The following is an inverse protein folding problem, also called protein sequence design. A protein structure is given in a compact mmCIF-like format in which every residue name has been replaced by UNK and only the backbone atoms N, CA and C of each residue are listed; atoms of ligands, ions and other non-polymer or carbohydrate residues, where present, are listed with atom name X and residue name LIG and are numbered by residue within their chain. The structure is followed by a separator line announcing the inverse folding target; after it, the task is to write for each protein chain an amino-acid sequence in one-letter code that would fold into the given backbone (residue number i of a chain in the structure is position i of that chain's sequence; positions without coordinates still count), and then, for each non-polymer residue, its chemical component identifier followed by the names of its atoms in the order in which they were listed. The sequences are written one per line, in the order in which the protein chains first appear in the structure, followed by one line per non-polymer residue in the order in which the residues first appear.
data_IF_195576646110
#
_entry.id   IF_195576646110
#
_cell.length_a   1.000
_cell.length_b   1.000
_cell.length_c   1.000
_cell.angle_alpha   90.00
_cell.angle_beta   90.00
_cell.angle_gamma   90.00
#
_symmetry.space_group_name_H-M   'P 1'
#
loop_
_entity.id
_entity.type
_entity.pdbx_description
1 polymer ?
#
# COMPACT_ATOMS: atom_id res chain seq x y z
N UNK A 1 -3.48 10.02 9.24
CA UNK A 1 -1.83 10.55 8.67
C UNK A 1 -1.84 11.64 9.66
N UNK A 2 -2.37 12.68 10.24
CA UNK A 2 -2.04 13.64 11.35
C UNK A 2 -1.35 13.04 12.85
N UNK A 3 -1.88 11.96 13.17
CA UNK A 3 -1.42 11.22 14.39
C UNK A 3 -0.42 10.33 14.80
N UNK A 4 0.58 10.40 13.22
CA UNK A 4 1.79 9.43 13.30
C UNK A 4 2.77 10.42 13.96
N UNK A 5 3.79 9.14 14.50
CA UNK A 5 4.32 9.59 15.87
C UNK A 5 5.92 10.40 14.72
N UNK A 6 5.90 9.80 13.47
CA UNK A 6 6.67 10.65 12.60
C UNK A 6 5.94 10.90 11.41
N UNK A 7 5.41 11.89 11.48
CA UNK A 7 4.74 12.42 10.04
C UNK A 7 5.21 12.58 8.64
N UNK A 8 4.75 11.98 8.05
CA UNK A 8 5.02 12.23 6.57
C UNK A 8 5.82 13.45 5.88
N UNK A 9 6.25 13.73 5.00
CA UNK A 9 6.30 14.96 4.69
C UNK A 9 5.29 15.65 3.55
N UNK A 10 4.40 14.69 2.69
CA UNK A 10 3.28 14.83 2.04
C UNK A 10 2.47 13.45 2.09
N UNK A 11 1.41 14.38 2.08
CA UNK A 11 0.48 12.90 1.34
C UNK A 11 -0.22 12.88 0.37
N UNK A 12 -0.45 12.32 -0.59
CA UNK A 12 -0.72 11.61 -1.87
C UNK A 12 -2.40 10.55 -1.85
N UNK A 13 -3.50 11.79 -1.99
CA UNK A 13 -4.85 11.04 -2.53
C UNK A 13 -4.58 10.90 -3.67
N UNK A 14 -4.61 9.00 -4.02
CA UNK A 14 -4.38 8.88 -5.11
C UNK A 14 -6.35 8.32 -5.56
N UNK A 15 -6.87 9.09 -6.36
CA UNK A 15 -8.02 8.62 -6.67
C UNK A 15 -8.36 8.12 -8.10
N UNK A 16 -9.24 6.61 -8.20
CA UNK A 16 -8.96 6.39 -9.33
C UNK A 16 -10.62 6.47 -9.81
N UNK A 17 -10.83 7.93 -9.60
CA UNK A 17 -12.44 8.27 -10.49
C UNK A 17 -13.65 8.11 -9.52
N UNK A 18 -13.35 8.74 -8.35
CA UNK A 18 -14.86 9.25 -7.35
C UNK A 18 -14.79 9.99 -8.05
N UNK A 19 -16.15 10.57 -6.97
CA UNK A 19 -17.27 12.09 -7.74
C UNK A 19 -16.52 13.24 -6.75
N UNK A 20 -17.75 14.01 -6.97
CA UNK A 20 -17.42 15.59 -6.42
C UNK A 20 -17.50 15.99 -5.10
N UNK A 21 -18.66 14.35 -4.95
CA UNK A 21 -18.35 14.41 -3.06
C UNK A 21 -16.74 13.85 -2.35
N UNK A 22 -16.45 12.97 -2.86
CA UNK A 22 -14.81 12.89 -2.26
C UNK A 22 -14.09 13.75 -2.52
N UNK A 23 -14.44 14.53 -3.33
CA UNK A 23 -13.07 15.98 -3.96
C UNK A 23 -13.39 16.70 -2.34
N UNK A 24 -14.89 17.15 -2.10
CA UNK A 24 -15.12 18.14 -1.73
C UNK A 24 -14.54 18.15 0.07
N UNK A 25 -14.29 16.59 0.01
CA UNK A 25 -13.64 15.78 1.57
C UNK A 25 -12.31 15.89 1.68
N UNK A 26 -11.96 15.60 0.58
CA UNK A 26 -10.41 15.59 0.35
C UNK A 26 -10.19 17.07 0.61
N UNK A 27 -11.00 17.80 -0.26
CA UNK A 27 -10.46 19.70 -0.50
C UNK A 27 -10.28 19.85 0.69
N UNK A 28 -11.50 19.93 2.12
CA UNK A 28 -12.14 20.06 3.97
C UNK A 28 -10.35 19.31 4.24
N UNK A 29 -10.42 18.20 3.83
CA UNK A 29 -9.07 17.37 4.68
C UNK A 29 -7.82 18.15 4.45
N UNK A 30 -7.45 18.51 3.04
CA UNK A 30 -6.42 19.13 3.21
C UNK A 30 -5.97 20.42 4.02
N UNK A 31 -6.96 21.47 3.98
CA UNK A 31 -7.33 22.42 4.75
C UNK A 31 -7.31 22.93 5.76
N UNK A 32 -7.38 21.39 6.70
CA UNK A 32 -6.92 20.88 8.43
C UNK A 32 -5.70 20.65 8.23
N UNK A 33 -5.19 19.84 7.57
CA UNK A 33 -4.04 18.97 8.13
C UNK A 33 -2.64 20.15 7.48
N UNK A 34 -1.87 20.10 8.53
CA UNK A 34 -0.36 20.82 8.61
C UNK A 34 0.17 20.24 7.47
N UNK A 35 -0.12 18.96 7.05
CA UNK A 35 1.41 18.05 6.76
C UNK A 35 0.81 18.29 4.27
N UNK A 36 1.11 19.01 4.31
CA UNK A 36 1.04 19.16 2.49
C UNK A 36 0.22 17.94 1.64
N UNK A 37 -1.22 17.95 1.77
CA UNK A 37 -1.95 17.18 0.57
C UNK A 37 -2.06 17.47 -0.63
N UNK A 38 -1.99 16.63 -1.58
CA UNK A 38 -2.09 16.28 -2.91
C UNK A 38 -3.25 15.53 -3.14
N UNK A 39 -4.10 15.99 -4.00
CA UNK A 39 -5.52 15.29 -4.63
C UNK A 39 -4.68 14.71 -6.18
N UNK A 40 -4.06 13.30 -6.74
CA UNK A 40 -4.38 13.26 -7.92
C UNK A 40 -5.50 12.57 -8.26
N UNK A 41 -6.21 12.67 -9.07
CA UNK A 41 -7.47 12.34 -9.34
C UNK A 41 -7.52 11.80 -11.52
N UNK A 42 -8.24 10.69 -11.54
CA UNK A 42 -8.70 10.56 -13.36
C UNK A 42 -9.83 9.88 -13.45
N UNK A 43 -10.27 10.05 -14.35
CA UNK A 43 -11.75 9.71 -15.17
C UNK A 43 -11.29 8.41 -14.28
N UNK A 44 -12.84 8.23 -14.42
CA UNK A 44 -13.96 6.63 -13.96
C UNK A 44 -13.31 5.80 -14.94
N UNK A 45 -12.54 5.04 -15.44
CA UNK A 45 -12.45 4.25 -16.59
C UNK A 45 -12.46 2.70 -16.11
N UNK A 46 -13.62 2.39 -14.80
CA UNK A 46 -13.05 1.26 -13.93
C UNK A 46 -11.79 1.04 -13.31
N UNK A 47 -11.01 0.21 -12.77
CA UNK A 47 -10.55 -0.03 -11.76
C UNK A 47 -8.93 -0.22 -12.45
N UNK A 48 -8.47 1.00 -12.08
CA UNK A 48 -7.03 0.99 -12.77
C UNK A 48 -5.93 1.96 -11.53
N UNK A 49 -5.59 1.07 -10.72
CA UNK A 49 -4.76 1.13 -9.39
C UNK A 49 -3.40 1.38 -9.70
N UNK A 50 -2.89 0.74 -11.14
CA UNK A 50 -1.60 0.65 -11.54
C UNK A 50 -1.19 2.29 -12.01
N UNK A 51 -1.87 2.58 -12.62
CA UNK A 51 -2.10 4.26 -13.12
C UNK A 51 -2.05 5.14 -12.13
N UNK A 52 -3.17 5.01 -11.72
CA UNK A 52 -2.90 5.96 -10.37
C UNK A 52 -2.29 6.18 -9.52
N UNK A 53 -1.49 4.70 -9.09
CA UNK A 53 0.02 5.02 -8.48
C UNK A 53 0.99 5.44 -9.33
N UNK A 54 0.77 5.47 -10.28
CA UNK A 54 2.55 6.11 -11.21
C UNK A 54 2.40 7.50 -11.62
N UNK A 55 0.67 7.82 -11.80
CA UNK A 55 0.36 9.10 -11.49
C UNK A 55 0.36 9.94 -10.25
N UNK A 56 0.87 9.78 -9.40
CA UNK A 56 1.43 10.04 -7.88
C UNK A 56 2.32 9.94 -7.77
N UNK A 57 3.22 8.86 -7.73
CA UNK A 57 4.38 8.38 -7.92
C UNK A 57 5.36 9.59 -8.87
N UNK A 58 4.51 10.23 -10.23
CA UNK A 58 5.66 11.42 -10.59
C UNK A 58 5.00 12.76 -10.46
N UNK A 59 3.97 13.10 -9.63
CA UNK A 59 3.31 13.99 -8.74
C UNK A 59 4.51 14.41 -7.42
N UNK A 60 4.85 13.38 -6.99
CA UNK A 60 6.22 13.55 -5.54
C UNK A 60 7.15 14.08 -5.91
N UNK A 61 7.94 14.53 -4.95
CA UNK A 61 9.51 15.01 -4.87
C UNK A 61 9.74 13.92 -3.82
N UNK A 62 9.14 13.63 -3.05
CA UNK A 62 9.98 12.43 -1.77
C UNK A 62 10.54 11.31 -2.36
N UNK A 63 11.62 11.18 -1.87
CA UNK A 63 12.60 9.94 -2.15
C UNK A 63 12.21 8.61 -1.78
N UNK A 64 11.44 8.77 -1.04
CA UNK A 64 10.93 7.29 0.05
C UNK A 64 9.43 7.46 -0.09
N UNK A 65 8.58 6.50 -0.80
CA UNK A 65 7.39 6.29 -0.92
C UNK A 65 6.55 5.24 -0.28
N UNK A 66 5.72 5.38 0.77
CA UNK A 66 5.02 4.86 1.12
C UNK A 66 3.39 4.02 0.95
N UNK A 67 2.85 3.27 0.47
CA UNK A 67 1.56 2.67 -0.37
C UNK A 67 1.01 2.56 0.78
N UNK A 68 -0.41 2.67 0.96
CA UNK A 68 -1.41 2.62 1.53
C UNK A 68 -2.95 2.70 0.75
N UNK A 69 -3.76 1.32 1.30
CA UNK A 69 -5.27 1.98 0.52
C UNK A 69 -5.76 2.97 1.85
N UNK A 70 -7.42 3.33 0.75
CA UNK A 70 -8.34 4.21 1.74
C UNK A 70 -8.96 3.70 2.79
N UNK A 71 -8.78 2.64 2.76
CA UNK A 71 -9.78 2.00 3.62
C UNK A 71 -9.04 1.31 5.17
N UNK A 72 -7.74 1.97 5.53
CA UNK A 72 -7.00 1.28 6.54
C UNK A 72 -6.63 2.57 7.55
N UNK A 73 -6.74 1.85 8.82
CA UNK A 73 -6.60 2.64 10.00
C UNK A 73 -5.02 2.17 10.32
N UNK A 74 -4.18 3.11 10.22
CA UNK A 74 -2.89 3.06 11.03
C UNK A 74 -2.40 2.79 11.83
N UNK A 75 -1.36 2.44 12.71
CA UNK A 75 -0.78 2.54 13.76
C UNK A 75 -0.25 3.68 14.04
N UNK A 76 0.03 4.61 14.85
CA UNK A 76 0.52 5.71 15.32
C UNK A 76 2.15 5.73 14.97
N UNK A 77 2.49 4.97 15.19
CA UNK A 77 4.09 4.23 14.12
C UNK A 77 4.17 3.42 12.85
N UNK A 78 3.27 3.77 12.13
CA UNK A 78 3.11 2.96 11.13
C UNK A 78 4.40 3.39 9.92
N UNK A 79 4.80 5.13 10.02
CA UNK A 79 5.71 5.57 9.01
C UNK A 79 6.82 5.42 9.51
N UNK A 80 6.69 5.72 10.87
CA UNK A 80 8.58 5.46 11.68
C UNK A 80 8.65 3.93 11.65
N UNK A 81 8.28 2.94 11.32
CA UNK A 81 8.63 2.05 11.70
C UNK A 81 8.45 1.57 10.08
N UNK A 82 8.21 2.19 8.98
CA UNK A 82 9.08 2.07 7.52
C UNK A 82 10.09 2.46 7.30
N UNK A 83 10.47 3.96 8.05
CA UNK A 83 11.36 4.48 7.89
C UNK A 83 12.75 4.07 8.67
N UNK A 84 12.30 3.60 9.74
CA UNK A 84 13.34 2.61 10.25
C UNK A 84 13.83 1.96 9.58
N UNK A 85 13.35 1.01 9.06
CA UNK A 85 13.60 -0.35 8.21
C UNK A 85 14.09 0.00 6.56
N UNK A 86 13.87 1.20 6.03
CA UNK A 86 14.27 1.53 4.60
C UNK A 86 15.99 1.74 4.55
N UNK A 87 16.40 0.74 3.54
CA UNK A 87 17.34 0.76 3.44
C UNK A 87 17.53 0.52 1.65
N UNK A 88 18.43 1.58 1.12
CA UNK A 88 19.24 1.20 -0.70
C UNK A 88 18.95 -0.37 -0.79
N UNK A 89 18.29 -0.36 -1.92
CA UNK A 89 18.28 -1.34 -2.73
C UNK A 89 17.47 -2.25 -1.93
N UNK A 90 16.32 -2.01 -1.18
CA UNK A 90 15.39 -2.81 -0.33
C UNK A 90 14.08 -2.06 -0.64
N UNK A 91 13.48 -3.01 -1.02
CA UNK A 91 11.27 -2.12 -0.47
C UNK A 91 10.96 -3.36 0.46
N UNK A 92 9.87 -2.77 1.15
CA UNK A 92 9.25 -3.48 2.50
C UNK A 92 8.31 -3.93 2.18
N UNK A 93 7.36 -4.76 1.95
CA UNK A 93 6.03 -5.31 2.28
C UNK A 93 5.71 -5.40 4.01
N UNK A 94 4.36 -5.24 4.23
CA UNK A 94 4.27 -5.53 5.43
C UNK A 94 2.77 -6.40 5.69
N UNK A 95 1.94 -6.32 6.69
CA UNK A 95 0.97 -6.90 6.82
C UNK A 95 -0.04 -6.54 7.97
N UNK A 96 -1.24 -6.77 7.05
CA UNK A 96 -2.68 -6.49 7.76
C UNK A 96 -3.39 -7.33 8.68
N UNK A 97 -4.05 -6.50 8.97
CA UNK A 97 -5.52 -7.03 10.52
C UNK A 97 -6.53 -7.02 9.27
N UNK A 98 -7.67 -7.64 9.41
CA UNK A 98 -8.36 -7.87 8.84
C UNK A 98 -9.66 -7.46 9.79
N UNK A 99 -10.39 -6.32 10.48
CA UNK A 99 -11.47 -6.29 10.88
C UNK A 99 -13.01 -7.13 10.57
N UNK A 100 -13.62 -7.22 11.48
CA UNK A 100 -14.86 -7.75 10.97
C UNK A 100 -15.73 -6.58 10.93
N UNK A 101 -17.05 -6.91 10.07
CA UNK A 101 -17.79 -5.86 9.85
C UNK A 101 -18.53 -5.09 10.99
N UNK A 102 -19.09 -6.06 11.97
CA UNK A 102 -19.24 -5.75 13.00
C UNK A 102 -18.27 -5.08 13.92
N UNK A 103 -17.00 -4.98 13.81
CA UNK A 103 -15.92 -4.14 14.68
C UNK A 103 -15.83 -2.64 13.46
N UNK A 104 -16.07 -2.56 12.12
CA UNK A 104 -16.10 -1.64 11.32
C UNK A 104 -17.16 -0.63 11.25
N UNK A 105 -18.34 -1.25 11.43
CA UNK A 105 -19.24 -0.73 11.62
C UNK A 105 -19.30 0.02 13.60
N UNK A 106 -18.89 -0.90 14.32
CA UNK A 106 -18.84 0.21 15.54
C UNK A 106 -18.17 1.03 15.68
N UNK A 107 -16.54 0.96 14.87
CA UNK A 107 -15.87 1.79 14.95
C UNK A 107 -16.05 3.60 14.18
N UNK A 108 -16.64 3.14 13.03
CA UNK A 108 -17.30 3.99 12.25
C UNK A 108 -18.47 4.84 12.88
N UNK A 109 -19.50 4.21 13.64
CA UNK A 109 -20.42 5.26 14.40
C UNK A 109 -19.66 5.74 15.44
N UNK A 110 -18.40 4.92 16.52
CA UNK A 110 -17.93 5.57 17.53
C UNK A 110 -16.93 6.55 17.32
N UNK A 111 -15.96 6.29 15.91
CA UNK A 111 -14.63 7.31 15.81
C UNK A 111 -13.67 7.14 16.89
N UNK A 112 -13.92 5.75 17.53
CA UNK A 112 -12.57 4.93 18.48
C UNK A 112 -11.87 4.20 17.68
N UNK A 113 -10.34 5.15 16.95
CA UNK A 113 -9.66 4.22 15.92
C UNK A 113 -8.30 3.58 17.03
N UNK A 114 -8.63 3.98 18.39
CA UNK A 114 -7.35 3.73 19.32
C UNK A 114 -7.52 1.79 19.34
N UNK A 115 -6.84 0.83 18.83
CA UNK A 115 -6.62 -0.63 19.41
C UNK A 115 -5.88 -1.07 20.45
N UNK A 116 -6.17 -1.40 21.46
CA UNK A 116 -5.97 -1.65 22.71
C UNK A 116 -5.77 -3.24 23.01
N UNK A 117 -4.49 -3.94 22.81
CA UNK A 117 -4.40 -5.31 23.21
C UNK A 117 -4.57 -6.08 21.74
N UNK A 118 -5.57 -7.57 22.15
CA UNK A 118 -5.86 -8.06 20.59
C UNK A 118 -7.88 -8.27 20.91
N UNK A 119 -8.22 -7.59 21.81
CA UNK A 119 -9.53 -7.74 22.03
C UNK A 119 -10.40 -7.25 21.44
N UNK A 120 -10.51 -7.33 19.68
CA UNK A 120 -11.40 -7.15 18.89
C UNK A 120 -11.78 -7.82 18.18
N UNK A 121 -13.22 -7.83 16.98
CA UNK A 121 -13.15 -9.09 16.24
C UNK A 121 -12.60 -9.05 15.03
N UNK A 122 -11.83 -9.62 14.52
CA UNK A 122 -10.69 -9.35 13.65
C UNK A 122 -9.94 -10.84 12.97
N UNK A 123 -9.64 -10.86 11.75
CA UNK A 123 -8.71 -12.08 11.48
C UNK A 123 -7.15 -11.34 11.68
N UNK A 124 -6.44 -12.35 11.91
CA UNK A 124 -4.71 -12.27 11.67
C UNK A 124 -4.52 -11.58 12.95
N UNK A 125 -5.51 -11.42 13.77
CA UNK A 125 -4.65 -10.31 14.99
C UNK A 125 -3.90 -10.36 15.75
N UNK A 126 -2.99 -11.31 15.21
CA UNK A 126 -1.32 -11.29 15.79
C UNK A 126 -0.32 -10.29 14.71
N UNK A 127 -0.95 -9.75 13.88
CA UNK A 127 -0.18 -8.56 12.86
C UNK A 127 -0.42 -7.15 13.60
N UNK A 128 -1.29 -7.35 14.74
CA UNK A 128 -1.43 -5.85 15.38
C UNK A 128 -0.89 -6.06 16.60
N UNK A 129 0.06 -7.09 17.19
CA UNK A 129 1.09 -7.02 17.69
C UNK A 129 2.21 -5.76 17.48
N UNK A 130 2.74 -5.31 18.01
CA UNK A 130 3.66 -4.44 17.77
C UNK A 130 4.97 -4.64 19.08
N UNK A 131 6.27 -5.11 18.37
CA UNK A 131 7.28 -5.63 19.12
C UNK A 131 8.69 -5.53 18.31
N UNK A 132 9.51 -4.40 18.68
CA UNK A 132 10.80 -4.42 18.68
C UNK A 132 11.43 -5.67 18.25
N UNK A 133 11.82 -6.00 19.33
CA UNK A 133 12.45 -7.60 19.63
C UNK A 133 11.90 -8.62 18.76
N UNK A 134 10.41 -8.80 18.78
CA UNK A 134 9.85 -10.22 17.53
C UNK A 134 10.16 -9.56 15.98
N UNK A 135 10.09 -8.25 16.07
CA UNK A 135 10.57 -7.78 14.50
C UNK A 135 11.93 -8.07 14.21
N UNK A 136 12.98 -8.24 14.94
CA UNK A 136 14.04 -8.36 14.63
C UNK A 136 14.05 -9.92 14.71
N UNK A 137 13.67 -10.88 15.18
CA UNK A 137 13.63 -12.33 14.85
C UNK A 137 12.70 -12.75 13.73
N UNK A 138 11.71 -12.16 13.75
CA UNK A 138 10.35 -12.26 12.50
C UNK A 138 10.76 -11.53 11.27
N UNK A 139 11.02 -10.73 11.17
CA UNK A 139 10.96 -10.13 10.13
C UNK A 139 12.59 -10.17 9.23
N UNK A 140 12.17 -11.02 7.68
CA UNK A 140 13.00 -12.03 7.06
C UNK A 140 13.22 -11.12 5.43
N UNK A 141 13.84 -11.17 4.74
CA UNK A 141 14.28 -11.29 3.19
C UNK A 141 13.54 -12.33 2.80
N UNK A 142 12.53 -12.23 2.05
CA UNK A 142 12.11 -13.04 1.03
C UNK A 142 11.93 -12.60 -0.27
N UNK A 143 12.15 -14.23 -1.04
CA UNK A 143 11.81 -13.82 -2.43
C UNK A 143 10.47 -14.49 -3.49
N UNK A 144 9.35 -14.79 -2.40
CA UNK A 144 8.52 -14.99 -2.57
C UNK A 144 7.33 -13.62 -3.47
N UNK A 145 6.98 -13.92 -4.84
CA UNK A 145 5.92 -12.54 -5.37
C UNK A 145 4.90 -12.69 -4.93
N UNK A 146 3.70 -14.01 -3.99
CA UNK A 146 2.80 -14.16 -3.98
C UNK A 146 2.22 -13.39 -2.08
N UNK A 147 1.21 -13.01 -2.20
CA UNK A 147 0.99 -12.82 -0.67
C UNK A 147 1.92 -11.43 0.02
N UNK A 148 1.55 -10.67 -0.90
CA UNK A 148 2.31 -9.45 -0.60
C UNK A 148 0.89 -8.49 -1.24
N UNK A 149 0.81 -7.06 -0.27
CA UNK A 149 -0.38 -6.47 -0.10
C UNK A 149 -0.04 -4.73 -0.39
N UNK A 150 -0.64 -4.57 -1.77
CA UNK A 150 -0.52 -2.95 -2.20
C UNK A 150 -0.45 -2.20 -0.91
N UNK A 151 -1.72 -2.43 -0.49
CA UNK A 151 -1.87 -1.66 1.05
C UNK A 151 -0.93 -1.17 1.69
N UNK A 152 -0.10 -2.02 2.17
CA UNK A 152 1.40 -2.28 2.69
C UNK A 152 2.53 -2.08 2.34
N UNK A 153 3.51 -1.44 1.43
CA UNK A 153 4.39 -1.18 0.84
C UNK A 153 5.08 -0.15 0.88
N UNK A 154 6.73 -0.38 1.01
CA UNK A 154 7.24 0.87 0.18
C UNK A 154 8.57 0.75 -0.44
N UNK A 155 9.00 1.71 -1.03
CA UNK A 155 9.56 1.70 -1.74
C UNK A 155 10.87 3.08 -1.87
N UNK A 156 12.09 2.80 -2.43
CA UNK A 156 12.75 4.24 -2.85
C UNK A 156 11.91 4.75 -4.18
N UNK A 157 11.82 5.98 -4.23
CA UNK A 157 11.81 6.41 -5.72
C UNK A 157 12.46 6.27 -6.75
N UNK A 158 13.63 6.05 -6.83
CA UNK A 158 14.66 5.54 -8.00
C UNK A 158 14.33 3.87 -7.61
N UNK A 159 14.47 2.92 -7.24
CA UNK A 159 13.90 1.88 -7.25
C UNK A 159 13.22 1.62 -8.17
N UNK A 160 11.50 2.50 -7.97
CA UNK A 160 10.59 2.09 -8.45
C UNK A 160 10.21 3.41 -10.06
N UNK A 161 11.42 3.78 -10.33
CA UNK A 161 11.81 4.81 -11.79
C UNK A 161 12.63 3.55 -12.53
N UNK A 162 13.57 2.54 -11.79
CA UNK A 162 14.57 2.01 -12.20
C UNK A 162 13.34 0.34 -12.80
N UNK A 163 12.79 0.59 -12.40
CA UNK A 163 11.31 -0.44 -13.09
C UNK A 163 10.16 -0.40 -13.56
N UNK A 164 10.68 0.98 -13.95
CA UNK A 164 9.19 2.01 -14.39
C UNK A 164 7.71 1.92 -13.82
N UNK A 165 7.95 1.51 -12.56
CA UNK A 165 6.28 1.74 -11.91
C UNK A 165 5.75 0.41 -11.80
N UNK A 166 4.40 0.77 -11.64
CA UNK A 166 3.64 -0.54 -12.00
C UNK A 166 2.68 -0.22 -12.84
N UNK A 167 2.87 -1.64 -13.61
CA UNK A 167 2.24 -2.00 -14.97
C UNK A 167 1.07 -1.70 -14.97
N UNK A 168 0.41 -0.57 -15.65
CA UNK A 168 -0.78 -0.49 -16.38
C UNK A 168 -1.07 -1.29 -17.17
N UNK A 169 -0.85 -2.05 -17.61
CA UNK A 169 -2.02 -3.80 -18.24
C UNK A 169 -2.41 -4.14 -17.24
N UNK A 170 -1.80 -4.21 -15.84
CA UNK A 170 -3.15 -4.75 -14.99
C UNK A 170 -3.95 -3.87 -14.62
N UNK A 171 -5.40 -4.23 -14.71
CA UNK A 171 -6.31 -3.17 -14.65
C UNK A 171 -7.33 -4.23 -13.99
N UNK A 172 -8.69 -4.26 -13.64
CA UNK A 172 -9.38 -4.70 -12.22
C UNK A 172 -8.77 -4.85 -11.23
N UNK A 173 -9.31 -6.09 -10.65
CA UNK A 173 -8.03 -6.56 -9.16
C UNK A 173 -7.21 -7.80 -9.43
N UNK A 174 -6.23 -7.34 -8.68
CA UNK A 174 -5.14 -8.38 -8.44
C UNK A 174 -3.76 -8.64 -9.36
N UNK A 175 -2.44 -8.85 -8.74
CA UNK A 175 -1.57 -9.12 -9.66
C UNK A 175 -0.46 -8.30 -9.81
N UNK A 176 -1.15 -6.60 -9.81
CA UNK A 176 0.06 -5.32 -9.61
C UNK A 176 0.67 -5.80 -8.98
N UNK A 177 0.59 -5.81 -7.70
CA UNK A 177 1.72 -5.60 -6.17
C UNK A 177 2.76 -7.36 -6.28
N UNK A 178 2.36 -8.18 -7.00
CA UNK A 178 3.42 -8.95 -7.33
C UNK A 178 3.98 -8.61 -8.41
N UNK A 179 3.70 -8.60 -9.70
CA UNK A 179 4.53 -8.14 -10.81
C UNK A 179 5.36 -7.07 -10.02
N UNK A 180 5.12 -6.14 -9.55
CA UNK A 180 5.92 -4.91 -8.68
C UNK A 180 6.97 -5.93 -8.11
N UNK A 181 6.55 -6.63 -7.38
CA UNK A 181 7.29 -7.40 -6.64
C UNK A 181 8.14 -7.98 -7.40
N UNK A 182 8.06 -9.09 -8.24
CA UNK A 182 8.56 -9.50 -9.12
C UNK A 182 10.08 -8.78 -10.25
N UNK A 183 9.61 -8.11 -10.46
CA UNK A 183 10.80 -6.60 -11.08
C UNK A 183 11.62 -6.24 -10.15
N UNK A 184 11.34 -5.72 -8.98
CA UNK A 184 12.11 -5.05 -8.29
C UNK A 184 13.19 -6.56 -7.87
N UNK A 185 12.88 -7.89 -7.89
CA UNK A 185 13.69 -9.03 -7.47
C UNK A 185 14.82 -9.17 -8.52
N UNK A 186 13.98 -9.25 -9.77
CA UNK A 186 14.63 -9.01 -10.91
C UNK A 186 15.61 -7.74 -11.09
N UNK A 187 15.56 -6.91 -10.76
CA UNK A 187 16.80 -5.76 -10.39
C UNK A 187 17.61 -6.07 -9.40
N UNK A 188 17.86 -7.45 -8.57
CA UNK A 188 18.49 -7.65 -7.44
C UNK A 188 17.97 -6.72 -6.30
N UNK A 189 17.16 -6.06 -6.33
CA UNK A 189 16.28 -5.33 -4.91
C UNK A 189 16.31 -6.69 -4.02
N UNK A 190 15.90 -6.19 -2.75
CA UNK A 190 15.85 -7.22 -1.20
C UNK A 190 14.61 -6.90 -1.35
N UNK A 191 13.63 -8.00 -1.08
CA UNK A 191 12.33 -7.58 -0.33
C UNK A 191 12.33 -8.21 1.31
N UNK A 192 12.22 -6.96 1.71
CA UNK A 192 11.77 -7.34 3.91
C UNK A 192 10.66 -7.26 3.85
N UNK A 193 10.03 -8.72 4.14
CA UNK A 193 8.50 -8.98 4.84
C UNK A 193 8.72 -8.57 6.62
N UNK A 194 8.32 -7.17 6.83
CA UNK A 194 8.30 -6.76 7.64
C UNK A 194 7.04 -7.32 8.51
N UNK A 195 7.63 -7.69 10.34
CA UNK A 195 6.78 -8.22 10.99
C UNK A 195 6.60 -7.80 12.36
N UNK A 196 5.67 -7.25 13.17
CA UNK A 196 5.48 -6.61 14.59
C UNK A 196 6.04 -5.26 14.28
N UNK A 197 5.81 -4.48 13.14
CA UNK A 197 5.77 -3.02 12.84
C UNK A 197 5.02 -2.95 11.72
N UNK A 198 5.08 -1.33 11.31
CA UNK A 198 3.93 -1.10 10.17
C UNK A 198 2.48 -1.87 10.02
N UNK A 199 2.14 -2.01 11.34
CA UNK A 199 0.60 -2.46 11.96
C UNK A 199 -0.34 -1.50 11.09
N UNK A 200 -1.44 -2.07 10.25
CA UNK A 200 -2.09 -1.32 9.76
C UNK A 200 -3.61 -3.07 10.22
N UNK A 201 -5.10 -1.71 10.43
CA UNK A 201 -6.12 -2.40 10.48
C UNK A 201 -7.23 -2.14 8.96
N UNK A 202 -7.35 -2.77 8.45
CA UNK A 202 -8.29 -3.06 7.20
C UNK A 202 -9.88 -3.29 7.76
N UNK A 203 -10.79 -1.96 7.30
CA UNK A 203 -12.39 -2.34 7.07
C UNK A 203 -12.71 -2.83 6.66
N UNK A 204 -13.60 -3.66 7.02
CA UNK A 204 -14.28 -4.61 6.67
C UNK A 204 -15.01 -3.90 4.70
N UNK A 205 -15.06 -4.37 3.93
CA UNK A 205 -15.85 -4.13 2.85
C UNK A 205 -16.00 -5.22 2.08
N UNK A 206 -16.99 -5.36 1.25
CA UNK A 206 -17.47 -6.65 0.62
C UNK A 206 -16.11 -7.02 -0.72
N UNK A 207 -15.95 -8.06 -1.12
CA UNK A 207 -14.77 -8.22 -1.97
C UNK A 207 -15.38 -7.85 -3.35
N UNK A 208 -14.08 -7.17 -3.88
CA UNK A 208 -14.73 -6.90 -5.73
C UNK A 208 -14.82 -7.75 -6.43
N UNK A 209 -15.41 -7.52 -7.49
CA UNK A 209 -15.63 -8.76 -8.34
C UNK A 209 -13.68 -9.21 -8.82
N UNK A 210 -13.89 -10.88 -9.35
CA UNK A 210 -12.49 -11.39 -9.47
C UNK A 210 -12.06 -11.49 -10.74
N UNK A 211 -12.81 -10.75 -11.76
CA UNK A 211 -13.21 -11.07 -13.59
C UNK A 211 -11.77 -11.14 -14.09
N UNK A 212 -10.41 -9.87 -13.43
CA UNK A 212 -9.67 -9.89 -13.98
C UNK A 212 -8.68 -10.72 -13.59
N UNK A 213 -8.77 -11.26 -12.83
CA UNK A 213 -7.77 -12.49 -12.27
C UNK A 213 -6.81 -13.06 -13.14
N UNK A 214 -7.95 -13.59 -14.54
CA UNK A 214 -7.58 -14.81 -15.20
C UNK A 214 -6.29 -13.96 -16.41
N UNK A 215 -6.82 -12.54 -16.35
CA UNK A 215 -6.01 -11.58 -17.53
C UNK A 215 -5.08 -11.20 -16.60
N UNK A 216 -4.83 -11.00 -15.31
CA UNK A 216 -3.85 -10.58 -14.94
C UNK A 216 -2.93 -11.38 -14.35
N UNK A 217 -3.63 -13.11 -14.16
CA UNK A 217 -2.43 -14.30 -14.15
C UNK A 217 -1.63 -14.04 -15.48
N UNK A 218 -2.06 -13.99 -16.14
CA UNK A 218 -1.24 -14.36 -17.77
C UNK A 218 -0.21 -13.05 -17.94
N UNK A 219 -0.62 -12.19 -17.57
CA UNK A 219 0.38 -11.16 -17.87
C UNK A 219 1.72 -11.18 -16.51
N UNK A 220 1.40 -11.71 -15.78
CA UNK A 220 2.00 -11.82 -14.59
C UNK A 220 3.24 -12.91 -14.68
N UNK A 221 2.42 -14.28 -15.54
CA UNK A 221 3.17 -15.37 -15.97
C UNK A 221 4.39 -14.84 -17.08
N UNK A 222 3.83 -14.20 -18.03
CA UNK A 222 4.60 -13.16 -18.54
C UNK A 222 5.70 -12.46 -18.13
N UNK A 223 5.93 -11.93 -17.18
CA UNK A 223 6.85 -11.48 -16.54
C UNK A 223 7.53 -12.18 -15.88
N UNK A 224 6.89 -13.37 -15.37
CA UNK A 224 8.20 -14.56 -14.70
C UNK A 224 8.86 -15.27 -15.95
N UNK A 225 8.13 -15.46 -17.27
CA UNK A 225 8.70 -16.30 -18.27
C UNK A 225 9.81 -15.43 -18.56
N UNK A 226 9.66 -14.06 -19.20
CA UNK A 226 10.83 -13.16 -19.54
C UNK A 226 11.57 -12.69 -18.48
N UNK A 227 11.72 -13.04 -17.40
CA UNK A 227 12.37 -12.52 -16.49
C UNK A 227 12.34 -10.96 -16.31
N UNK A 228 11.05 -10.09 -16.64
CA UNK A 228 11.09 -8.97 -16.79
C UNK A 228 11.01 -7.90 -15.49
N UNK A 229 12.26 -7.12 -15.89
CA UNK A 229 12.36 -5.93 -14.96
C UNK A 229 11.72 -4.72 -15.31
N UNK A 230 11.19 -4.05 -15.89
CA UNK A 230 10.35 -3.09 -16.14
C UNK A 230 9.30 -3.33 -17.07
N UNK A 231 8.54 -2.41 -16.30
CA UNK A 231 6.91 -2.55 -16.43
C UNK A 231 6.66 -1.71 -18.18
N UNK A 232 5.77 -2.90 -19.12
CA UNK A 232 5.59 -2.55 -20.35
C UNK A 232 4.92 -1.30 -20.50
N UNK A 233 3.55 -0.95 -19.55
CA UNK A 233 3.45 0.34 -19.46
C UNK A 233 3.56 1.08 -18.12
N UNK A 234 4.37 2.14 -17.92
CA UNK A 234 4.76 2.37 -16.87
C UNK A 234 5.17 4.27 -16.17
N UNK A 235 5.82 4.21 -15.52
CA UNK A 235 6.55 5.39 -15.20
C UNK A 235 6.81 6.66 -16.70
N UNK A 236 7.39 5.75 -17.45
CA UNK A 236 8.05 6.34 -18.47
C UNK A 236 7.37 6.14 -19.95
#
# INVERSE_FOLDING_TARGET
MSEQSTPPNEIIIADDGSDHSTKQIIDCFSKSEKIPVKHIWQEDQGFRLAGIRNKAIRNTDCDYLIFVDGDVILHRDFVKDHIDERKEGRFITGSRVLLSEDETKRRLVTEDWKFRGLNYPAKNKLNGIRSCFLSRVFSKNNSGIYNVRGCNMSFWKSDLQEVNGFDEQFTGWGREDSDITLRMLNCSKTKLKLKFKAIQYHLFHNERERDAVSKNDRILNETISQNRKKAVIGLI
#
